data_IF_183504805345
#
_entry.id   IF_183504805345
#
_cell.length_a   1.000
_cell.length_b   1.000
_cell.length_c   1.000
_cell.angle_alpha   90.00
_cell.angle_beta   90.00
_cell.angle_gamma   90.00
#
_symmetry.space_group_name_H-M   'P 1'
#
loop_
_entity.id
_entity.type
_entity.pdbx_description
1 polymer ?
#
# COMPACT_ATOMS: atom_id res chain seq x y z
N UNK A 1 -7.51 4.59 23.59
CA UNK A 1 -7.42 5.32 22.28
C UNK A 1 -5.91 5.33 21.82
N UNK A 2 -5.60 4.62 20.91
CA UNK A 2 -4.60 4.69 19.98
C UNK A 2 -4.27 5.98 19.54
N UNK A 3 -3.42 6.79 20.02
CA UNK A 3 -3.19 8.02 19.04
C UNK A 3 -2.06 8.22 18.41
N UNK A 4 -2.16 8.46 16.76
CA UNK A 4 -1.12 8.29 16.01
C UNK A 4 -0.67 10.15 15.51
N UNK A 5 0.59 9.89 15.57
CA UNK A 5 1.60 11.11 15.77
C UNK A 5 2.29 11.45 14.15
N UNK A 6 2.40 12.51 13.70
CA UNK A 6 3.30 12.40 12.19
C UNK A 6 4.60 13.11 13.03
N UNK A 7 5.64 12.41 12.51
CA UNK A 7 7.05 12.55 13.12
C UNK A 7 7.79 12.91 11.77
N UNK A 8 9.13 14.15 11.78
CA UNK A 8 9.89 14.33 11.03
C UNK A 8 11.27 13.44 11.66
N UNK A 9 11.88 12.48 10.72
CA UNK A 9 13.38 12.37 10.75
C UNK A 9 13.85 13.24 10.28
N UNK A 10 14.65 14.01 11.14
CA UNK A 10 15.77 14.88 10.72
C UNK A 10 17.30 13.87 11.16
N UNK A 11 17.88 15.05 9.99
CA UNK A 11 19.62 14.71 9.85
C UNK A 11 20.03 13.08 9.84
N UNK A 12 19.17 12.22 8.41
CA UNK A 12 19.33 11.09 8.05
C UNK A 12 21.27 11.03 7.80
N UNK A 13 21.72 9.83 8.32
CA UNK A 13 23.16 9.43 8.12
C UNK A 13 22.67 8.55 6.57
N UNK A 14 23.80 8.55 5.60
CA UNK A 14 23.24 7.71 4.23
C UNK A 14 23.07 6.14 4.86
N UNK A 15 23.59 5.56 5.66
CA UNK A 15 23.01 4.48 5.89
C UNK A 15 21.71 3.88 6.43
N UNK A 16 21.37 4.83 7.15
CA UNK A 16 19.87 5.14 7.61
C UNK A 16 19.05 5.80 6.36
N UNK A 17 19.14 6.32 5.75
CA UNK A 17 18.29 6.68 4.09
C UNK A 17 18.31 5.12 3.45
N UNK A 18 19.63 4.47 3.46
CA UNK A 18 19.82 3.19 2.66
C UNK A 18 18.53 2.39 2.81
N UNK A 19 18.70 2.11 4.28
CA UNK A 19 17.88 1.26 5.11
C UNK A 19 16.27 1.67 4.75
N UNK A 20 16.05 3.20 4.97
CA UNK A 20 14.76 3.85 4.84
C UNK A 20 13.99 3.38 3.27
N UNK A 21 14.71 3.43 2.47
CA UNK A 21 15.15 3.15 0.97
C UNK A 21 14.46 2.07 0.51
N UNK A 22 15.41 0.99 1.34
CA UNK A 22 14.84 -0.33 1.03
C UNK A 22 13.58 -0.86 1.44
N UNK A 23 13.19 -0.59 3.01
CA UNK A 23 12.32 -0.72 3.93
C UNK A 23 10.94 0.04 3.01
N UNK A 24 10.83 0.70 2.14
CA UNK A 24 10.14 1.52 1.45
C UNK A 24 9.90 0.92 -0.10
N UNK A 25 10.80 0.30 -0.24
CA UNK A 25 10.74 -0.23 -1.85
C UNK A 25 10.12 -2.02 -1.60
N UNK A 26 10.58 -2.65 -0.31
CA UNK A 26 9.35 -3.09 0.26
C UNK A 26 8.20 -3.34 0.12
N UNK A 27 7.62 -2.27 1.24
CA UNK A 27 6.51 -1.82 1.10
C UNK A 27 5.57 -1.36 -0.28
N UNK A 28 6.24 -0.53 -0.65
CA UNK A 28 6.07 -0.89 -2.50
C UNK A 28 5.36 -1.68 -3.19
N UNK A 29 6.27 -2.67 -3.28
CA UNK A 29 6.24 -4.00 -4.05
C UNK A 29 5.14 -4.68 -3.42
N UNK A 30 4.89 -4.51 -1.90
CA UNK A 30 3.68 -5.47 -1.14
C UNK A 30 2.59 -4.89 -1.49
N UNK A 31 2.28 -3.46 -1.79
CA UNK A 31 1.15 -2.37 -1.97
C UNK A 31 0.93 -3.25 -3.97
N UNK A 32 1.92 -3.47 -4.44
CA UNK A 32 1.70 -3.48 -6.01
C UNK A 32 1.36 -4.81 -6.08
N UNK A 33 1.65 -5.79 -5.33
CA UNK A 33 1.38 -7.15 -5.62
C UNK A 33 -0.29 -6.90 -5.16
N UNK A 34 -0.50 -6.55 -3.80
CA UNK A 34 -1.73 -6.95 -3.47
C UNK A 34 -3.06 -6.22 -4.49
N UNK A 35 -2.29 -4.93 -5.02
CA UNK A 35 -3.21 -4.39 -5.70
C UNK A 35 -3.64 -5.62 -7.36
N UNK A 36 -2.88 -6.17 -8.06
CA UNK A 36 -2.95 -7.33 -8.80
C UNK A 36 -3.84 -8.19 -7.95
N UNK A 37 -3.25 -8.49 -6.89
CA UNK A 37 -4.57 -10.05 -6.62
C UNK A 37 -5.49 -9.45 -6.53
N UNK A 38 -6.20 -8.22 -5.39
CA UNK A 38 -7.60 -7.49 -5.56
C UNK A 38 -7.87 -7.54 -6.44
N UNK A 39 -7.62 -7.46 -7.76
CA UNK A 39 -8.13 -7.07 -9.21
C UNK A 39 -8.57 -8.51 -9.69
N UNK A 40 -7.73 -9.93 -9.60
CA UNK A 40 -7.65 -10.75 -9.54
C UNK A 40 -9.17 -11.80 -8.60
N UNK A 41 -9.41 -11.13 -7.58
CA UNK A 41 -10.65 -11.38 -7.00
C UNK A 41 -10.11 -12.33 -5.37
N UNK A 42 -8.87 -12.21 -5.10
CA UNK A 42 -9.05 -12.74 -3.95
C UNK A 42 -8.77 -11.65 -2.50
N UNK A 43 -9.31 -13.10 -1.49
CA UNK A 43 -10.24 -12.77 -0.25
C UNK A 43 -8.50 -11.93 0.37
N UNK A 44 -9.26 -10.53 0.92
CA UNK A 44 -8.44 -9.08 1.86
C UNK A 44 -7.56 -9.93 2.73
N UNK A 45 -8.53 -10.73 3.90
CA UNK A 45 -7.71 -11.43 5.03
C UNK A 45 -6.76 -12.37 4.60
N UNK A 46 -7.06 -12.97 3.46
CA UNK A 46 -5.68 -14.29 3.44
C UNK A 46 -4.31 -13.51 2.90
N UNK A 47 -5.50 -12.78 1.73
CA UNK A 47 -3.70 -11.94 1.41
C UNK A 47 -3.20 -11.14 2.09
N UNK A 48 -3.30 -10.66 3.17
CA UNK A 48 -2.66 -9.87 4.02
C UNK A 48 -1.65 -10.84 4.70
N UNK A 49 -2.11 -11.97 5.21
CA UNK A 49 -1.36 -12.82 5.85
C UNK A 49 -0.25 -13.64 4.68
N UNK A 50 -0.90 -13.54 3.21
CA UNK A 50 0.25 -13.80 2.20
C UNK A 50 1.61 -13.24 1.97
N UNK A 51 1.32 -11.70 2.72
CA UNK A 51 1.76 -10.21 1.60
C UNK A 51 2.95 -10.49 3.25
N UNK A 52 2.35 -10.72 4.39
CA UNK A 52 2.97 -10.50 5.56
C UNK A 52 4.38 -11.72 5.50
N UNK A 53 4.29 -12.57 5.55
CA UNK A 53 5.05 -13.97 4.58
C UNK A 53 5.98 -13.47 3.83
N UNK A 54 5.35 -13.22 2.51
CA UNK A 54 6.26 -12.99 1.61
C UNK A 54 7.06 -11.81 1.24
N UNK A 55 6.83 -11.24 2.14
CA UNK A 55 7.57 -9.99 1.70
C UNK A 55 8.45 -9.35 3.03
N UNK A 56 8.02 -10.52 4.28
CA UNK A 56 8.79 -10.17 5.51
C UNK A 56 8.68 -9.21 6.26
N UNK A 57 6.78 -8.92 6.49
CA UNK A 57 6.65 -7.65 6.73
C UNK A 57 5.58 -8.00 8.01
N UNK A 58 5.72 -7.10 8.91
CA UNK A 58 4.55 -7.63 10.10
C UNK A 58 3.24 -7.55 9.57
N UNK A 59 2.17 -8.05 10.78
CA UNK A 59 0.96 -8.16 9.85
C UNK A 59 0.32 -6.54 9.94
N UNK A 60 0.99 -5.60 10.36
CA UNK A 60 0.02 -4.61 10.46
C UNK A 60 0.84 -3.55 8.95
N UNK A 61 2.16 -3.88 8.72
CA UNK A 61 2.53 -3.57 7.55
C UNK A 61 1.87 -3.89 6.00
N UNK A 62 1.80 -4.85 6.51
CA UNK A 62 0.94 -6.25 5.40
C UNK A 62 -0.47 -5.57 5.35
N UNK A 63 -1.01 -5.38 6.32
CA UNK A 63 -2.69 -4.68 6.31
C UNK A 63 -2.52 -3.77 6.07
N UNK A 64 -1.64 -2.53 6.19
CA UNK A 64 -1.44 -1.30 5.70
C UNK A 64 -1.17 -1.28 4.05
N UNK A 65 -0.32 -2.39 3.96
CA UNK A 65 -0.20 -2.19 2.41
C UNK A 65 -1.35 -2.91 1.41
N UNK A 66 -2.18 -3.81 1.60
CA UNK A 66 -3.36 -4.39 1.29
C UNK A 66 -4.71 -3.15 1.35
N UNK A 67 -4.88 -2.76 2.33
CA UNK A 67 -5.36 -1.47 2.54
C UNK A 67 -5.11 -0.12 1.37
N UNK A 68 -4.16 0.15 1.05
CA UNK A 68 -3.12 1.33 0.63
C UNK A 68 -3.74 0.85 -1.26
N UNK A 69 -4.00 -0.51 -1.42
CA UNK A 69 -4.24 -1.50 -3.05
C UNK A 69 -5.48 -1.16 -2.81
N UNK A 70 -6.64 -1.57 -1.56
CA UNK A 70 -7.97 -1.10 -1.85
C UNK A 70 -8.10 0.00 -1.74
N UNK A 71 -7.82 1.26 -1.34
CA UNK A 71 -8.45 2.48 -1.31
C UNK A 71 -7.63 2.93 -3.08
N UNK A 72 -6.98 2.52 -3.42
CA UNK A 72 -6.03 2.91 -5.07
C UNK A 72 -7.36 2.45 -5.56
N UNK A 73 -7.77 1.26 -5.45
CA UNK A 73 -9.18 0.45 -6.86
C UNK A 73 -10.27 1.02 -6.34
N UNK A 74 -10.31 1.36 -5.08
CA UNK A 74 -11.56 2.25 -5.06
C UNK A 74 -11.94 3.87 -5.72
N UNK A 75 -10.78 4.27 -5.28
CA UNK A 75 -10.39 5.85 -5.63
C UNK A 75 -10.34 5.68 -7.46
N UNK A 76 -9.83 5.06 -8.02
CA UNK A 76 -10.22 4.95 -9.44
C UNK A 76 -11.35 4.44 -9.75
N UNK A 77 -11.66 3.85 -9.36
CA UNK A 77 -13.67 3.51 -9.60
C UNK A 77 -14.52 4.74 -9.70
N UNK A 78 -14.56 5.35 -8.60
CA UNK A 78 -15.11 6.96 -8.07
C UNK A 78 -14.48 7.60 -9.20
N UNK A 79 -13.51 7.83 -9.73
CA UNK A 79 -12.89 8.66 -10.84
C UNK A 79 -12.87 8.57 -11.58
N UNK A 80 -13.02 7.38 -12.43
CA UNK A 80 -13.88 6.99 -13.79
C UNK A 80 -15.57 7.21 -14.02
N UNK A 81 -16.29 7.16 -12.85
CA UNK A 81 -17.43 7.18 -12.32
C UNK A 81 -17.94 8.96 -13.32
N UNK A 82 -16.51 10.08 -12.24
CA UNK A 82 -16.82 10.90 -12.40
C UNK A 82 -16.17 12.09 -13.86
N UNK A 83 -15.58 11.41 -14.47
CA UNK A 83 -14.83 11.84 -15.35
C UNK A 83 -15.57 11.22 -16.91
N UNK A 84 -16.23 9.87 -16.86
CA UNK A 84 -17.06 9.11 -18.11
C UNK A 84 -17.58 9.78 -19.06
N UNK A 85 -18.38 11.30 -18.66
CA UNK A 85 -18.88 12.33 -19.32
C UNK A 85 -18.25 12.90 -20.47
N UNK A 86 -16.76 13.52 -19.78
CA UNK A 86 -15.79 14.32 -20.35
C UNK A 86 -14.87 13.33 -21.48
N UNK A 87 -14.78 12.42 -21.17
CA UNK A 87 -14.28 11.79 -22.72
C UNK A 87 -15.28 11.46 -23.82
N UNK A 88 -16.32 11.72 -23.59
CA UNK A 88 -17.12 11.97 -24.80
C UNK A 88 -17.67 13.22 -25.65
N UNK A 89 -16.84 14.39 -25.15
CA UNK A 89 -16.52 15.58 -25.51
C UNK A 89 -15.36 15.47 -26.97
#
# INVERSE_FOLDING_TARGET
MKTTMKAILIDLTSEQKALLDHMMLVFCTAVRYSFKRQLEGQVIGDLERVVAHKYNLNIRQAKDAVESARQTIVSQHVLVKLYHEDYTK
#
